data_IF_428818972194
#
_entry.id   IF_428818972194
#
_cell.length_a   1.000
_cell.length_b   1.000
_cell.length_c   1.000
_cell.angle_alpha   90.00
_cell.angle_beta   90.00
_cell.angle_gamma   90.00
#
_symmetry.space_group_name_H-M   'P 1'
#
loop_
_entity.id
_entity.type
_entity.pdbx_description
1 polymer ?
#
# COMPACT_ATOMS: atom_id res chain seq x y z
N UNK A 1 -1.47 -8.44 -12.16
CA UNK A 1 -2.47 -7.38 -11.36
C UNK A 1 -1.62 -6.30 -11.79
N UNK A 2 -2.22 -4.72 -11.65
CA UNK A 2 -1.72 -3.64 -11.87
C UNK A 2 -0.22 -3.11 -11.22
N UNK A 3 1.05 -2.45 -11.73
CA UNK A 3 1.45 -1.96 -11.04
C UNK A 3 1.40 -0.49 -10.37
N UNK A 4 2.25 -0.42 -9.44
CA UNK A 4 2.17 1.40 -9.05
C UNK A 4 1.91 2.32 -10.06
N UNK A 5 3.26 1.67 -11.23
CA UNK A 5 3.30 3.17 -12.19
C UNK A 5 2.05 2.99 -13.29
N UNK A 6 1.82 1.86 -13.57
CA UNK A 6 0.51 1.77 -14.59
C UNK A 6 -0.70 2.71 -13.63
N UNK A 7 -0.87 2.42 -12.56
CA UNK A 7 -1.83 3.10 -11.27
C UNK A 7 -1.51 4.36 -11.64
N UNK A 8 -0.40 5.57 -11.50
CA UNK A 8 0.22 6.69 -11.56
C UNK A 8 -0.09 7.11 -12.51
N UNK A 9 -0.44 6.41 -13.92
CA UNK A 9 -0.26 6.84 -15.01
C UNK A 9 -1.66 7.47 -15.84
N UNK A 10 -2.69 6.14 -15.03
CA UNK A 10 -3.60 6.05 -15.27
C UNK A 10 -4.93 7.21 -14.11
N UNK A 11 -4.21 7.37 -13.37
CA UNK A 11 -4.82 8.23 -12.08
C UNK A 11 -3.89 9.16 -11.75
N UNK A 12 -3.26 10.36 -11.93
CA UNK A 12 -1.86 10.73 -11.40
C UNK A 12 -2.04 11.40 -10.45
N UNK A 13 -3.56 11.91 -10.06
CA UNK A 13 -3.95 12.69 -9.14
C UNK A 13 -4.08 12.39 -7.89
N UNK A 14 -4.89 11.00 -7.72
CA UNK A 14 -5.17 9.96 -7.06
C UNK A 14 -3.92 9.48 -6.48
N UNK A 15 -2.69 8.98 -7.23
CA UNK A 15 -1.49 8.43 -6.89
C UNK A 15 -0.84 9.24 -6.05
N UNK A 16 -0.60 10.73 -6.59
CA UNK A 16 0.03 11.74 -5.55
C UNK A 16 -0.72 11.50 -3.92
N UNK A 17 -2.01 11.44 -4.06
CA UNK A 17 -2.23 11.70 -2.90
C UNK A 17 -2.12 10.70 -1.68
N UNK A 18 -2.20 9.26 -2.64
CA UNK A 18 -2.06 7.98 -1.86
C UNK A 18 -1.01 7.68 -1.46
N UNK A 19 0.22 8.63 -2.17
CA UNK A 19 1.61 8.60 -2.30
C UNK A 19 1.68 9.13 -0.72
N UNK A 20 1.69 10.42 -1.01
CA UNK A 20 1.61 11.53 0.35
C UNK A 20 0.88 10.73 1.46
N UNK A 21 -0.15 10.22 1.62
CA UNK A 21 -0.35 9.47 2.80
C UNK A 21 0.28 8.47 3.69
N UNK A 22 0.81 7.68 2.55
CA UNK A 22 1.81 6.36 2.94
C UNK A 22 3.12 7.17 3.44
N UNK A 23 3.50 7.98 2.62
CA UNK A 23 4.71 8.82 3.39
C UNK A 23 5.24 9.69 4.51
N UNK A 24 3.65 9.94 4.60
CA UNK A 24 3.28 10.82 6.16
C UNK A 24 3.08 9.89 7.58
N UNK A 25 4.06 8.39 7.29
CA UNK A 25 3.59 7.94 8.31
C UNK A 25 4.81 6.74 7.97
N UNK A 26 5.93 6.42 9.11
CA UNK A 26 6.83 5.10 8.31
C UNK A 26 5.91 3.95 8.50
N UNK A 27 4.70 3.50 9.95
CA UNK A 27 4.09 2.38 9.82
C UNK A 27 2.92 2.36 10.10
N UNK A 28 2.11 1.48 9.64
CA UNK A 28 0.46 1.27 8.86
C UNK A 28 -0.03 0.06 9.39
N UNK A 29 -1.28 0.28 9.58
CA UNK A 29 -2.09 -0.81 9.88
C UNK A 29 -2.59 -1.76 8.68
N UNK A 30 -2.10 -3.06 8.51
CA UNK A 30 -2.46 -4.15 7.64
C UNK A 30 -3.82 -5.31 7.95
N UNK A 31 -4.72 -4.88 7.93
CA UNK A 31 -5.82 -5.66 7.90
C UNK A 31 -6.21 -6.68 6.78
N UNK A 32 -5.89 -8.13 7.71
CA UNK A 32 -6.34 -9.57 6.65
C UNK A 32 -7.02 -10.05 7.16
N UNK A 33 -7.42 -11.23 6.47
CA UNK A 33 -8.81 -12.04 7.46
C UNK A 33 -7.38 -13.51 6.98
N UNK A 34 -7.79 -14.56 8.41
CA UNK A 34 -8.13 -15.65 8.65
C UNK A 34 -8.14 -16.19 7.55
N UNK A 35 -8.19 -17.67 7.35
CA UNK A 35 -8.50 -18.95 6.89
C UNK A 35 -9.84 -19.08 7.17
N UNK A 36 -10.14 -18.95 8.63
CA UNK A 36 -11.52 -19.19 9.31
C UNK A 36 -12.44 -17.95 9.01
N UNK A 37 -12.12 -16.90 8.61
CA UNK A 37 -12.76 -15.23 8.51
C UNK A 37 -12.50 -14.63 9.23
N UNK A 38 -11.85 -14.78 10.47
CA UNK A 38 -11.62 -13.39 11.66
C UNK A 38 -10.40 -12.62 10.93
N UNK A 39 -11.10 -11.44 11.48
CA UNK A 39 -10.33 -10.48 11.09
C UNK A 39 -8.53 -10.09 11.98
N UNK A 40 -7.14 -9.63 11.22
CA UNK A 40 -6.26 -9.80 11.75
C UNK A 40 -5.65 -8.90 11.49
N UNK A 41 -5.23 -7.45 12.25
CA UNK A 41 -4.49 -6.69 12.32
C UNK A 41 -3.03 -6.86 12.56
N UNK A 42 -2.00 -6.52 11.66
CA UNK A 42 -0.48 -5.98 11.82
C UNK A 42 -0.11 -4.94 11.51
N UNK A 43 1.17 -3.98 12.18
CA UNK A 43 1.83 -3.30 11.66
C UNK A 43 2.76 -3.59 10.36
N UNK A 44 2.82 -2.27 9.45
CA UNK A 44 3.73 -3.03 7.82
C UNK A 44 4.03 -1.78 7.48
N UNK A 45 5.10 -1.60 7.26
CA UNK A 45 5.76 -0.36 6.45
C UNK A 45 5.41 -0.50 4.94
N UNK A 46 5.31 0.58 4.19
CA UNK A 46 4.67 0.56 2.43
C UNK A 46 5.87 1.11 2.49
N UNK A 47 6.12 0.83 0.62
CA UNK A 47 7.63 1.05 -0.05
C UNK A 47 7.39 1.01 -1.56
N UNK A 48 7.76 2.21 -2.25
CA UNK A 48 7.71 1.88 -3.60
C UNK A 48 9.15 1.95 -4.47
N UNK A 49 9.37 0.78 -4.70
CA UNK A 49 10.24 0.73 -5.85
C UNK A 49 9.86 -0.24 -7.09
N UNK A 50 10.79 0.46 -8.15
CA UNK A 50 10.99 -0.40 -9.46
C UNK A 50 9.44 -0.20 -9.87
N UNK A 51 8.71 1.26 -9.73
CA UNK A 51 7.38 1.15 -10.50
C UNK A 51 6.57 0.14 -9.92
N UNK A 52 6.70 -0.37 -8.66
CA UNK A 52 5.64 -1.47 -7.66
C UNK A 52 5.34 -0.51 -6.12
N UNK A 53 4.29 -0.94 -5.73
CA UNK A 53 3.80 -0.91 -4.11
C UNK A 53 4.21 -2.46 -3.58
N UNK A 54 5.28 -2.24 -2.49
CA UNK A 54 5.46 -3.27 -1.58
C UNK A 54 5.08 -2.98 -0.41
N UNK A 55 4.71 -3.50 0.37
CA UNK A 55 4.40 -3.78 1.94
C UNK A 55 5.06 -4.67 2.58
N UNK A 56 5.75 -4.58 4.19
CA UNK A 56 6.12 -5.90 4.71
C UNK A 56 7.35 -5.02 5.84
N UNK A 57 7.48 -5.65 7.12
CA UNK A 57 8.50 -5.50 7.56
C UNK A 57 9.62 -6.61 8.01
#
# INVERSE_FOLDING_TARGET
MATWKQFETEAPELAQDVRRRFEAAETHVLATLRKDGAPRVSGSEVDFMAGNLSFGS
#
